data_IF_818041686847
#
_entry.id   IF_818041686847
#
_cell.length_a   1.000
_cell.length_b   1.000
_cell.length_c   1.000
_cell.angle_alpha   90.00
_cell.angle_beta   90.00
_cell.angle_gamma   90.00
#
_symmetry.space_group_name_H-M   'P 1'
#
loop_
_entity.id
_entity.type
_entity.pdbx_description
1 polymer ?
#
# COMPACT_ATOMS: atom_id res chain seq x y z
N UNK A 1 -29.80 59.38 5.98
CA UNK A 1 -31.51 59.04 5.63
C UNK A 1 -31.27 57.80 4.82
N UNK A 2 -32.13 56.95 4.92
CA UNK A 2 -33.28 56.55 6.12
C UNK A 2 -33.22 55.10 6.63
N UNK A 3 -33.38 55.03 7.87
CA UNK A 3 -33.80 53.41 8.24
C UNK A 3 -34.91 53.12 7.68
N UNK A 4 -34.49 51.23 8.19
CA UNK A 4 -35.65 50.36 7.49
C UNK A 4 -35.67 49.26 8.36
N UNK A 5 -36.01 49.35 9.41
CA UNK A 5 -36.28 47.82 10.15
C UNK A 5 -37.13 47.39 9.69
N UNK A 6 -37.02 45.86 9.82
CA UNK A 6 -38.19 44.58 9.43
C UNK A 6 -37.92 43.12 9.89
N UNK A 7 -38.60 43.18 10.79
CA UNK A 7 -38.82 42.48 12.19
C UNK A 7 -39.97 41.22 11.67
N UNK A 8 -39.75 39.92 11.31
CA UNK A 8 -40.76 38.95 11.13
C UNK A 8 -40.41 37.57 11.68
N UNK A 9 -41.39 37.68 12.82
CA UNK A 9 -41.84 36.17 13.09
C UNK A 9 -42.11 35.05 12.98
N UNK A 10 -41.48 34.15 12.86
CA UNK A 10 -42.35 32.91 13.82
C UNK A 10 -42.58 32.00 12.83
N UNK A 11 -42.36 30.42 13.09
CA UNK A 11 -43.96 29.59 13.34
C UNK A 11 -43.26 28.24 13.71
N UNK A 12 -42.64 27.68 14.93
CA UNK A 12 -42.23 26.63 15.20
C UNK A 12 -42.94 25.31 14.93
N UNK A 13 -43.18 24.11 14.13
CA UNK A 13 -44.08 22.96 14.52
C UNK A 13 -42.74 22.12 15.33
N UNK A 14 -43.78 21.56 16.90
CA UNK A 14 -43.19 20.98 16.93
C UNK A 14 -44.05 19.11 16.87
N UNK A 15 -43.39 18.27 16.41
CA UNK A 15 -44.03 16.65 16.75
C UNK A 15 -43.90 16.07 17.05
N UNK A 16 -44.58 15.62 18.20
CA UNK A 16 -44.47 14.56 19.41
C UNK A 16 -43.85 13.61 19.59
N UNK A 17 -43.49 13.22 20.88
CA UNK A 17 -42.85 12.24 21.52
C UNK A 17 -43.47 11.16 21.16
N UNK A 18 -43.31 9.71 20.75
CA UNK A 18 -43.79 8.55 20.35
C UNK A 18 -43.02 7.27 21.52
N UNK A 19 -43.23 6.99 22.68
CA UNK A 19 -42.82 5.89 23.83
C UNK A 19 -43.12 5.08 22.92
N UNK A 20 -42.05 4.00 22.40
CA UNK A 20 -42.30 2.50 22.44
C UNK A 20 -41.18 1.74 22.40
N UNK A 21 -41.13 1.43 23.65
CA UNK A 21 -40.81 -0.58 23.73
C UNK A 21 -39.65 -1.23 23.57
N UNK A 22 -38.44 -1.35 24.28
CA UNK A 22 -37.65 -2.28 24.47
C UNK A 22 -37.80 -3.83 23.83
N UNK A 23 -36.58 -4.19 22.93
CA UNK A 23 -36.09 -5.24 22.93
C UNK A 23 -34.37 -5.14 22.93
N UNK A 24 -34.05 -5.83 24.04
CA UNK A 24 -32.69 -6.31 24.22
C UNK A 24 -32.05 -7.30 23.54
N UNK A 25 -31.27 -7.36 22.84
CA UNK A 25 -30.81 -8.66 22.40
C UNK A 25 -29.66 -9.22 22.82
N UNK A 26 -29.96 -10.21 23.58
CA UNK A 26 -28.87 -11.01 24.62
C UNK A 26 -27.94 -11.34 23.38
N UNK A 27 -26.65 -10.47 23.83
CA UNK A 27 -25.27 -11.48 23.24
C UNK A 27 -24.74 -12.60 24.11
N UNK A 28 -25.21 -13.83 23.56
CA UNK A 28 -24.77 -15.22 23.85
C UNK A 28 -23.26 -15.34 23.38
N UNK A 29 -22.77 -15.31 24.75
CA UNK A 29 -20.97 -16.19 24.92
C UNK A 29 -21.14 -17.83 24.32
N UNK A 30 -20.78 -17.68 23.36
CA UNK A 30 -20.40 -19.46 23.02
C UNK A 30 -19.12 -19.79 23.58
N UNK A 31 -19.13 -20.85 24.59
CA UNK A 31 -18.13 -21.44 25.44
C UNK A 31 -17.30 -21.92 24.38
N UNK A 32 -16.14 -22.13 24.00
CA UNK A 32 -15.10 -23.23 23.56
C UNK A 32 -14.64 -24.38 24.17
N UNK A 33 -14.92 -25.12 24.23
CA UNK A 33 -14.95 -26.22 24.80
C UNK A 33 -14.18 -27.34 24.18
N UNK A 34 -12.90 -27.31 24.51
CA UNK A 34 -11.79 -28.93 24.37
C UNK A 34 -12.00 -29.63 23.30
N UNK A 35 -11.03 -29.74 22.58
CA UNK A 35 -10.43 -30.54 21.67
C UNK A 35 -8.83 -31.17 21.69
N UNK A 36 -8.98 -32.62 22.45
CA UNK A 36 -8.12 -33.42 21.96
C UNK A 36 -6.45 -33.33 21.57
N UNK A 37 -5.71 -33.47 22.50
CA UNK A 37 -4.12 -33.80 22.35
C UNK A 37 -4.19 -34.98 21.11
N UNK A 38 -3.65 -34.96 19.66
CA UNK A 38 -3.35 -36.22 19.06
C UNK A 38 -1.64 -36.08 18.75
N UNK A 39 -0.94 -37.17 19.13
CA UNK A 39 0.09 -37.29 19.25
C UNK A 39 0.65 -37.57 17.73
N UNK A 40 2.26 -36.82 17.16
CA UNK A 40 2.10 -37.15 15.96
C UNK A 40 3.44 -38.64 16.08
N UNK A 41 3.31 -39.09 15.06
CA UNK A 41 4.12 -40.81 15.25
C UNK A 41 5.69 -40.05 14.96
N UNK A 42 6.55 -40.44 15.51
CA UNK A 42 7.93 -40.66 15.29
C UNK A 42 8.65 -41.14 14.13
N UNK A 43 9.18 -40.57 13.18
CA UNK A 43 10.42 -41.16 12.38
C UNK A 43 11.40 -40.98 12.46
N UNK A 44 12.00 -42.39 12.59
CA UNK A 44 12.83 -43.10 12.48
C UNK A 44 14.00 -42.10 11.95
N UNK A 45 15.83 -41.81 13.04
CA UNK A 45 16.80 -41.77 12.09
C UNK A 45 17.12 -43.17 11.06
N UNK A 46 17.54 -42.77 9.80
CA UNK A 46 18.27 -43.52 9.03
C UNK A 46 19.47 -42.62 8.86
N UNK A 47 20.96 -43.24 9.67
CA UNK A 47 22.24 -42.92 9.46
C UNK A 47 22.64 -43.44 7.81
N UNK A 48 23.34 -42.47 7.29
CA UNK A 48 23.80 -43.15 5.84
C UNK A 48 25.10 -42.36 5.48
N UNK A 49 26.47 -43.43 5.59
CA UNK A 49 27.63 -43.36 5.58
C UNK A 49 28.42 -42.64 4.60
N UNK A 50 29.54 -42.35 5.46
CA UNK A 50 30.30 -41.14 4.20
C UNK A 50 30.78 -42.03 3.12
N UNK A 51 31.13 -41.14 2.09
CA UNK A 51 32.04 -41.37 0.64
C UNK A 51 32.82 -39.85 0.07
N UNK A 52 33.84 -40.52 0.01
CA UNK A 52 35.04 -39.46 0.11
C UNK A 52 34.88 -38.71 -1.15
N UNK A 53 35.87 -37.85 -0.84
CA UNK A 53 36.35 -36.59 -1.59
C UNK A 53 36.61 -36.95 -3.01
N UNK A 54 36.49 -35.61 -3.77
CA UNK A 54 37.12 -35.58 -4.80
C UNK A 54 36.87 -33.79 -4.97
N UNK A 55 38.43 -33.65 -5.15
CA UNK A 55 38.72 -32.13 -5.47
C UNK A 55 38.51 -32.01 -6.78
N UNK A 56 36.92 -31.36 -7.39
CA UNK A 56 36.93 -30.94 -8.60
C UNK A 56 37.15 -29.31 -8.44
N UNK A 57 38.34 -28.42 -8.79
CA UNK A 57 38.32 -26.94 -9.31
C UNK A 57 37.05 -26.59 -9.72
N UNK A 58 36.05 -26.40 -9.45
CA UNK A 58 35.00 -26.27 -10.18
C UNK A 58 35.43 -24.43 -9.87
N UNK A 59 35.58 -23.89 -11.48
CA UNK A 59 36.01 -22.53 -11.96
C UNK A 59 34.10 -22.34 -11.86
N UNK A 60 33.89 -21.35 -10.99
CA UNK A 60 32.45 -20.33 -10.56
C UNK A 60 32.14 -19.39 -11.52
N UNK A 61 31.11 -19.96 -12.71
CA UNK A 61 30.85 -19.37 -13.64
C UNK A 61 29.42 -18.52 -12.57
N UNK A 62 30.15 -17.32 -11.82
CA UNK A 62 29.02 -16.81 -11.28
C UNK A 62 27.55 -16.66 -12.36
N UNK A 63 26.60 -17.56 -11.68
CA UNK A 63 25.15 -17.18 -12.27
C UNK A 63 25.13 -15.71 -12.45
N UNK A 64 24.55 -15.15 -13.65
CA UNK A 64 24.30 -14.10 -13.85
C UNK A 64 22.44 -13.57 -13.28
N UNK A 65 23.01 -12.82 -12.29
CA UNK A 65 21.27 -12.84 -11.72
C UNK A 65 20.03 -12.75 -12.38
N UNK A 66 19.57 -13.73 -12.45
CA UNK A 66 18.07 -13.77 -13.22
C UNK A 66 17.21 -12.22 -12.96
N UNK A 67 16.80 -12.06 -14.18
CA UNK A 67 16.33 -11.03 -14.75
C UNK A 67 14.74 -10.81 -13.56
N UNK A 68 14.17 -9.60 -13.22
CA UNK A 68 12.97 -9.45 -12.43
C UNK A 68 11.82 -10.23 -13.28
N UNK A 69 12.16 -9.72 -14.25
CA UNK A 69 10.83 -10.37 -14.97
C UNK A 69 10.63 -11.88 -15.29
N UNK A 70 11.34 -12.23 -14.75
CA UNK A 70 11.98 -14.20 -14.92
C UNK A 70 11.07 -14.98 -13.93
N UNK A 71 11.17 -14.13 -12.94
CA UNK A 71 10.60 -14.36 -11.35
C UNK A 71 8.85 -14.46 -11.24
N UNK A 72 8.11 -13.76 -11.76
CA UNK A 72 7.11 -13.67 -11.87
C UNK A 72 6.93 -12.54 -10.68
N UNK A 73 5.61 -12.05 -10.91
CA UNK A 73 5.11 -10.84 -9.89
C UNK A 73 5.44 -11.21 -8.59
N UNK A 74 5.25 -11.81 -7.99
CA UNK A 74 4.94 -12.19 -6.51
C UNK A 74 6.51 -12.62 -5.83
N UNK A 75 7.59 -12.41 -6.62
CA UNK A 75 8.85 -12.59 -6.40
C UNK A 75 10.33 -12.17 -7.13
N UNK A 76 9.38 -10.72 -8.05
CA UNK A 76 10.68 -10.19 -9.03
C UNK A 76 11.33 -9.24 -7.83
N UNK A 77 11.54 -8.79 -6.58
CA UNK A 77 12.73 -8.32 -5.68
C UNK A 77 13.62 -9.47 -5.64
N UNK A 78 13.16 -10.62 -5.95
CA UNK A 78 14.20 -11.39 -5.61
C UNK A 78 15.58 -11.41 -6.82
N UNK A 79 15.13 -11.20 -7.83
CA UNK A 79 16.08 -10.46 -8.64
C UNK A 79 17.12 -9.69 -8.55
N UNK A 80 16.77 -8.80 -8.09
CA UNK A 80 17.17 -7.18 -7.97
C UNK A 80 18.44 -7.97 -6.37
N UNK A 81 19.20 -6.91 -7.02
CA UNK A 81 21.15 -7.20 -5.38
C UNK A 81 20.51 -6.49 -4.18
N UNK A 82 20.99 -6.56 -3.36
CA UNK A 82 20.89 -6.25 -1.88
C UNK A 82 21.11 -4.80 -1.85
N UNK A 83 22.24 -3.91 -2.50
CA UNK A 83 22.46 -3.02 -2.51
C UNK A 83 21.81 -2.19 -3.37
N UNK A 84 20.42 -2.38 -3.93
CA UNK A 84 19.66 -1.13 -4.68
C UNK A 84 19.44 -0.50 -3.76
N UNK A 85 19.31 0.76 -4.30
CA UNK A 85 18.33 1.31 -3.49
C UNK A 85 17.06 2.11 -3.85
N UNK A 86 15.96 2.06 -2.94
CA UNK A 86 14.91 2.15 -2.94
C UNK A 86 14.64 3.07 -4.08
N UNK A 87 15.05 4.05 -3.58
CA UNK A 87 14.49 5.14 -4.74
C UNK A 87 15.25 4.88 -6.07
N UNK A 88 16.13 4.27 -6.60
CA UNK A 88 16.38 3.90 -7.52
C UNK A 88 15.07 2.91 -8.56
N UNK A 89 14.42 2.31 -7.80
CA UNK A 89 13.71 1.13 -8.01
C UNK A 89 12.35 2.01 -9.12
N UNK A 90 11.61 1.16 -9.69
CA UNK A 90 10.86 1.45 -10.46
C UNK A 90 9.48 0.36 -9.62
N UNK A 91 8.68 0.76 -8.56
CA UNK A 91 8.13 0.29 -7.69
C UNK A 91 5.91 0.01 -8.37
N UNK A 92 5.38 -0.61 -8.81
CA UNK A 92 4.38 -0.68 -8.95
C UNK A 92 3.57 -0.32 -7.58
N UNK A 93 3.05 0.41 -7.50
CA UNK A 93 1.74 0.67 -6.09
C UNK A 93 0.52 0.95 -6.47
N UNK A 94 -0.21 1.03 -5.72
CA UNK A 94 -2.30 1.38 -5.55
C UNK A 94 -2.19 2.57 -4.83
N UNK A 95 -3.16 3.52 -5.60
CA UNK A 95 -3.98 4.69 -4.68
C UNK A 95 -4.95 4.39 -4.07
N UNK A 96 -4.90 4.78 -2.76
CA UNK A 96 -5.88 4.51 -2.38
C UNK A 96 -6.09 2.84 -1.42
N UNK A 97 -4.98 1.97 -1.51
CA UNK A 97 -5.15 0.74 -1.85
C UNK A 97 -6.40 0.13 -0.97
N UNK A 98 -6.74 0.41 0.16
CA UNK A 98 -7.98 0.07 0.87
C UNK A 98 -9.16 0.06 0.73
N UNK A 99 -9.42 0.87 -0.33
CA UNK A 99 -10.73 1.38 -1.20
C UNK A 99 -11.57 0.82 -2.05
N UNK A 100 -12.15 -0.48 -1.58
CA UNK A 100 -12.82 -1.65 -2.19
C UNK A 100 -14.17 -1.28 -2.45
N UNK A 101 -14.75 -0.34 -1.72
CA UNK A 101 -16.16 -0.16 -0.80
C UNK A 101 -16.75 1.04 -1.29
N UNK A 102 -17.95 1.47 -1.55
CA UNK A 102 -18.43 2.65 -1.44
C UNK A 102 -19.19 2.50 -2.91
N UNK A 103 -18.80 2.18 -3.62
CA UNK A 103 -19.56 2.14 -5.25
C UNK A 103 -18.63 3.00 -6.03
N UNK A 104 -19.27 3.40 -7.03
CA UNK A 104 -18.85 4.39 -7.79
C UNK A 104 -17.69 5.47 -7.61
N UNK A 105 -17.99 5.94 -6.59
CA UNK A 105 -17.17 7.17 -6.71
C UNK A 105 -16.20 7.25 -5.52
N UNK A 106 -16.24 6.08 -4.65
CA UNK A 106 -15.47 6.07 -3.55
C UNK A 106 -14.33 4.95 -3.64
N UNK A 107 -14.51 3.51 -4.52
CA UNK A 107 -13.75 2.66 -4.54
C UNK A 107 -12.32 3.20 -5.72
N UNK A 108 -11.55 2.97 -4.92
CA UNK A 108 -10.05 3.19 -6.17
C UNK A 108 -9.39 1.83 -6.39
N UNK A 109 -9.78 0.28 -5.83
CA UNK A 109 -9.32 -0.87 -5.91
C UNK A 109 -10.91 -1.74 -5.93
N UNK A 110 -10.45 -3.23 -7.23
CA UNK A 110 -11.17 -3.98 -6.71
C UNK A 110 -10.82 -5.14 -6.42
N UNK A 111 -9.49 -5.09 -5.93
CA UNK A 111 -8.98 -6.33 -5.70
C UNK A 111 -8.11 -6.11 -3.73
N UNK A 112 -8.24 -7.53 -3.03
CA UNK A 112 -7.73 -7.33 -1.56
C UNK A 112 -6.71 -7.08 -1.74
N UNK A 113 -5.69 -6.41 -0.69
CA UNK A 113 -4.42 -6.22 -0.06
C UNK A 113 -3.80 -7.38 -0.85
N UNK A 114 -4.22 -8.35 0.05
CA UNK A 114 -3.52 -9.89 -0.56
C UNK A 114 -3.12 -9.69 -2.18
N UNK A 115 -4.33 -10.26 -2.85
CA UNK A 115 -4.32 -10.19 -4.55
C UNK A 115 -3.44 -9.21 -4.93
N UNK A 116 -3.38 -7.62 -4.65
CA UNK A 116 -2.66 -6.58 -4.87
C UNK A 116 -1.07 -7.32 -4.94
N UNK A 117 -0.70 -7.37 -3.24
CA UNK A 117 0.73 -7.95 -3.24
C UNK A 117 0.91 -9.29 -4.29
N UNK A 118 0.32 -10.35 -4.26
CA UNK A 118 0.30 -11.13 -5.34
C UNK A 118 0.44 -11.01 -6.66
N UNK A 119 -0.29 -9.56 -6.90
CA UNK A 119 -0.18 -9.18 -8.36
C UNK A 119 1.38 -8.48 -8.70
N UNK A 120 2.03 -7.91 -7.56
CA UNK A 120 3.23 -7.88 -7.65
C UNK A 120 3.35 -5.74 -7.56
N UNK A 121 2.67 -5.51 -7.08
CA UNK A 121 2.07 -4.21 -5.82
C UNK A 121 3.38 -4.40 -4.58
N UNK A 122 3.94 -3.58 -4.39
CA UNK A 122 4.67 -3.37 -3.57
C UNK A 122 4.84 -1.52 -2.81
N UNK A 123 3.90 -0.93 -3.36
CA UNK A 123 3.56 0.47 -2.08
C UNK A 123 1.79 0.45 -2.14
N UNK A 124 1.84 0.41 -1.10
CA UNK A 124 0.73 0.63 -0.32
C UNK A 124 0.17 2.35 0.29
N UNK A 125 -1.05 2.79 -0.08
CA UNK A 125 -1.46 4.22 0.30
C UNK A 125 -2.75 3.35 1.17
N UNK A 126 -2.32 3.88 2.34
CA UNK A 126 -3.66 3.24 3.52
C UNK A 126 -3.72 4.34 4.17
N UNK A 127 -4.76 4.71 4.66
CA UNK A 127 -5.67 5.66 4.60
C UNK A 127 -6.52 5.01 6.05
N UNK A 128 -5.89 5.86 7.12
CA UNK A 128 -6.10 5.36 8.33
C UNK A 128 -7.64 6.38 9.43
N UNK A 129 -8.40 6.14 9.80
CA UNK A 129 -9.25 7.18 10.86
C UNK A 129 -9.45 6.05 12.40
N UNK A 130 -8.94 6.71 13.72
CA UNK A 130 -8.65 6.44 14.49
C UNK A 130 -9.99 6.24 14.78
N UNK A 131 -10.58 4.81 15.46
CA UNK A 131 -12.03 4.18 15.50
C UNK A 131 -12.02 3.25 16.95
N UNK A 132 -12.28 4.05 18.23
CA UNK A 132 -12.42 3.05 19.14
C UNK A 132 -10.73 2.80 19.66
N UNK A 133 -9.75 3.88 19.44
CA UNK A 133 -8.55 2.96 19.95
C UNK A 133 -7.42 1.89 18.78
N UNK A 134 -8.33 2.01 17.87
CA UNK A 134 -7.74 1.32 16.36
C UNK A 134 -7.81 1.84 15.46
N UNK A 135 -7.47 1.88 14.10
CA UNK A 135 -7.42 2.64 13.03
C UNK A 135 -8.47 1.58 11.90
N UNK A 136 -9.42 2.22 11.78
CA UNK A 136 -10.62 1.74 10.58
C UNK A 136 -10.29 2.17 9.35
N UNK A 137 -9.72 1.42 8.14
CA UNK A 137 -9.03 2.23 6.67
C UNK A 137 -10.87 3.02 6.13
N UNK A 138 -10.33 3.95 5.60
CA UNK A 138 -11.46 5.04 5.53
C UNK A 138 -10.94 5.33 3.85
N UNK A 139 -12.67 5.88 2.93
CA UNK A 139 -11.98 6.80 1.64
C UNK A 139 -12.61 7.94 2.06
N UNK A 140 -11.87 8.96 2.67
CA UNK A 140 -13.15 10.33 3.18
C UNK A 140 -14.03 9.83 4.10
N UNK A 141 -14.70 9.86 4.48
CA UNK A 141 -16.27 9.45 5.48
C UNK A 141 -16.50 7.74 5.91
N UNK A 142 -16.42 7.29 4.30
CA UNK A 142 -16.41 6.25 3.69
C UNK A 142 -15.54 5.04 4.60
N UNK A 143 -16.54 3.95 5.50
CA UNK A 143 -15.80 2.61 5.80
C UNK A 143 -15.30 2.12 4.97
N UNK A 144 -14.34 1.63 5.00
CA UNK A 144 -13.85 0.27 3.84
C UNK A 144 -14.30 -1.73 4.53
N UNK A 145 -15.05 -1.74 5.55
CA UNK A 145 -15.23 -2.48 6.15
C UNK A 145 -13.74 -3.35 6.09
N UNK A 146 -12.39 -2.76 6.36
CA UNK A 146 -11.29 -3.36 6.17
C UNK A 146 -10.57 -2.37 7.69
N UNK A 147 -10.43 -3.19 8.93
CA UNK A 147 -9.10 -2.71 9.49
C UNK A 147 -7.77 -2.52 9.39
N UNK A 148 -6.97 -1.78 10.04
CA UNK A 148 -5.12 -1.52 9.72
C UNK A 148 -4.73 -3.00 10.03
N UNK A 149 -5.07 -3.44 11.48
CA UNK A 149 -4.60 -4.98 11.62
C UNK A 149 -4.97 -6.18 10.50
N UNK A 150 -5.94 -6.13 9.50
CA UNK A 150 -6.28 -7.00 8.24
C UNK A 150 -5.13 -6.86 7.23
N UNK A 151 -4.74 -5.56 6.83
CA UNK A 151 -3.78 -4.96 6.22
C UNK A 151 -2.61 -5.59 6.73
N UNK A 152 -1.93 -5.16 8.41
CA UNK A 152 -0.70 -5.99 8.45
C UNK A 152 -0.64 -7.52 8.18
N UNK A 153 -1.35 -8.05 8.73
CA UNK A 153 -1.96 -9.76 8.59
C UNK A 153 -1.65 -9.93 6.94
N UNK A 154 -2.25 -9.15 6.26
CA UNK A 154 -1.72 -9.54 4.61
C UNK A 154 -0.65 -9.12 3.94
N UNK A 155 0.57 -8.41 4.88
CA UNK A 155 1.70 -7.92 4.42
C UNK A 155 2.25 -9.07 4.80
N UNK A 156 1.68 -9.40 6.05
CA UNK A 156 3.03 -10.40 7.17
C UNK A 156 3.13 -11.54 6.25
N UNK A 157 1.33 -12.26 6.19
CA UNK A 157 1.63 -13.75 5.24
C UNK A 157 2.29 -13.58 3.93
N UNK A 158 2.20 -12.32 3.28
CA UNK A 158 2.89 -12.60 1.75
C UNK A 158 4.73 -12.22 2.25
N UNK A 159 5.02 -11.56 2.92
CA UNK A 159 6.14 -11.48 3.38
C UNK A 159 7.30 -12.39 3.81
N UNK A 160 6.10 -13.25 4.39
CA UNK A 160 6.42 -14.56 5.09
C UNK A 160 6.75 -15.66 4.13
N UNK A 161 5.83 -15.46 3.01
CA UNK A 161 6.08 -16.59 1.79
C UNK A 161 7.49 -16.10 0.87
N UNK A 162 7.22 -15.13 1.07
CA UNK A 162 7.95 -14.17 -0.25
C UNK A 162 8.95 -13.01 0.22
N UNK A 163 9.88 -13.85 1.63
CA UNK A 163 11.00 -13.05 1.97
C UNK A 163 12.09 -12.25 1.48
N UNK A 164 12.17 -12.33 0.12
CA UNK A 164 13.02 -11.38 -0.66
C UNK A 164 12.28 -9.89 -1.14
N UNK A 165 11.43 -10.21 -0.59
CA UNK A 165 10.11 -9.17 -1.47
C UNK A 165 10.50 -7.64 0.31
N UNK A 166 9.94 -6.56 0.17
CA UNK A 166 9.14 -5.62 0.48
C UNK A 166 8.41 -4.64 -0.07
N UNK A 167 7.42 -4.06 1.17
CA UNK A 167 6.33 -3.56 0.88
C UNK A 167 6.83 -2.08 1.44
N UNK A 168 6.87 -0.51 0.88
CA UNK A 168 6.26 0.89 1.34
C UNK A 168 4.49 0.78 1.50
N UNK A 169 5.14 1.23 2.48
CA UNK A 169 3.48 1.43 2.96
C UNK A 169 3.32 3.25 3.85
N UNK A 170 2.57 3.98 2.59
CA UNK A 170 2.12 4.95 3.19
C UNK A 170 1.10 4.98 4.03
N UNK A 171 1.61 5.30 5.45
CA UNK A 171 0.34 5.91 6.74
C UNK A 171 -0.28 6.76 6.88
N UNK A 172 -1.45 7.33 6.70
CA UNK A 172 -1.99 8.78 6.77
C UNK A 172 -3.52 8.76 7.14
N UNK A 173 -3.76 9.81 8.00
CA UNK A 173 -4.83 9.77 8.74
C UNK A 173 -5.85 10.66 7.63
N UNK A 174 -6.81 9.50 7.78
CA UNK A 174 -8.01 10.12 6.98
C UNK A 174 -9.44 10.54 7.55
N UNK A 175 -10.00 11.17 7.71
CA UNK A 175 -11.28 11.82 7.54
C UNK A 175 -11.56 12.05 9.23
N UNK A 176 -10.26 11.90 9.82
CA UNK A 176 -10.65 12.53 11.27
C UNK A 176 -10.03 13.62 11.24
N UNK A 177 -10.34 14.44 13.27
CA UNK A 177 -9.74 15.85 13.00
C UNK A 177 -8.90 15.25 15.07
N UNK A 178 -8.40 13.73 14.80
CA UNK A 178 -7.70 13.26 16.20
C UNK A 178 -6.13 13.98 15.92
N UNK A 179 -5.91 13.93 17.10
CA UNK A 179 -4.31 14.90 17.24
C UNK A 179 -3.58 14.11 16.78
N UNK A 180 -1.93 14.49 16.37
CA UNK A 180 -0.88 13.66 16.26
C UNK A 180 -0.29 12.48 17.16
N UNK A 181 -0.44 13.74 18.34
CA UNK A 181 0.05 12.31 19.66
C UNK A 181 -1.40 11.74 19.87
N UNK A 182 -2.87 11.30 19.29
CA UNK A 182 -3.63 10.49 19.58
C UNK A 182 -3.65 9.14 18.33
N UNK A 183 -3.33 9.94 17.21
CA UNK A 183 -2.75 9.39 16.20
C UNK A 183 -1.49 8.22 16.39
N UNK A 184 -0.39 8.75 16.79
CA UNK A 184 0.72 8.34 17.05
C UNK A 184 0.29 7.24 18.37
N UNK A 185 -0.27 6.95 19.58
CA UNK A 185 -0.52 6.12 20.55
C UNK A 185 -0.94 4.87 19.88
N UNK A 186 -2.04 5.07 18.73
CA UNK A 186 -3.29 3.97 18.52
C UNK A 186 -1.53 3.21 17.56
N UNK A 187 -0.87 3.93 16.81
CA UNK A 187 -0.12 3.23 16.01
C UNK A 187 0.94 2.51 17.16
N UNK A 188 1.58 3.58 17.86
CA UNK A 188 2.40 2.73 19.12
C UNK A 188 1.58 1.25 19.41
N UNK A 189 0.47 1.11 20.27
CA UNK A 189 -0.56 0.35 20.43
C UNK A 189 -0.36 -1.08 19.41
N UNK A 190 -0.63 -0.80 17.62
CA UNK A 190 -0.44 -1.75 16.77
C UNK A 190 1.38 -1.86 17.07
N UNK A 191 2.05 -1.26 16.97
CA UNK A 191 3.32 -1.70 17.14
C UNK A 191 3.97 -2.56 18.23
N UNK A 192 3.40 -1.82 19.49
CA UNK A 192 4.09 -2.74 20.79
C UNK A 192 3.16 -3.89 21.50
N UNK A 193 1.97 -3.25 21.75
CA UNK A 193 0.69 -4.29 22.51
C UNK A 193 0.29 -5.44 21.68
N UNK A 194 0.23 -5.29 20.26
CA UNK A 194 -0.67 -6.23 19.05
C UNK A 194 0.55 -6.88 18.48
N UNK A 195 2.14 -6.30 18.90
CA UNK A 195 2.76 -7.21 18.80
C UNK A 195 3.12 -7.34 16.65
N UNK A 196 3.29 -5.86 16.29
CA UNK A 196 3.50 -6.08 14.37
C UNK A 196 4.77 -5.06 14.52
N UNK A 197 5.50 -4.69 15.52
CA UNK A 197 6.66 -4.15 15.66
C UNK A 197 8.05 -4.75 14.43
N UNK A 198 8.03 -6.40 14.37
CA UNK A 198 8.47 -7.20 14.10
C UNK A 198 8.75 -6.73 12.47
N UNK A 199 7.27 -6.54 12.22
CA UNK A 199 6.94 -6.11 10.96
C UNK A 199 7.29 -5.08 10.13
N UNK A 200 7.96 -4.16 10.53
CA UNK A 200 8.21 -3.00 10.11
C UNK A 200 9.98 -2.46 9.80
N UNK A 201 10.18 -1.93 9.56
CA UNK A 201 10.71 -1.07 8.65
C UNK A 201 10.93 0.47 9.06
N UNK A 202 11.14 0.87 10.15
CA UNK A 202 10.97 2.14 10.89
C UNK A 202 12.57 2.95 10.91
N UNK A 203 12.41 3.36 9.89
CA UNK A 203 14.16 4.50 9.70
C UNK A 203 14.22 5.42 9.83
N UNK A 204 14.57 6.65 9.44
CA UNK A 204 14.91 8.16 9.36
C UNK A 204 14.66 8.47 7.51
N UNK A 205 15.93 7.26 6.84
CA UNK A 205 16.31 7.41 5.65
C UNK A 205 15.88 6.20 4.98
N UNK A 206 15.83 6.48 3.76
CA UNK A 206 15.52 5.07 2.77
C UNK A 206 16.76 3.96 3.03
N UNK A 207 15.73 3.17 2.92
CA UNK A 207 16.88 1.98 3.53
C UNK A 207 17.60 1.28 1.84
N UNK A 208 18.27 0.22 1.67
CA UNK A 208 18.48 -0.10 0.69
C UNK A 208 17.60 -1.69 0.61
N UNK A 209 17.58 -2.03 -1.00
CA UNK A 209 16.49 -3.44 -0.91
C UNK A 209 17.03 -5.09 0.42
N UNK A 210 17.97 -4.91 0.80
CA UNK A 210 18.46 -5.90 1.33
C UNK A 210 18.00 -5.48 3.04
N UNK A 211 18.28 -4.31 3.22
CA UNK A 211 17.78 -3.73 4.47
C UNK A 211 16.15 -3.67 4.96
N UNK A 212 15.64 -3.63 3.68
CA UNK A 212 14.08 -3.66 3.80
C UNK A 212 13.66 -4.94 3.56
N UNK A 213 14.17 -6.10 2.62
CA UNK A 213 13.66 -7.60 2.64
C UNK A 213 12.79 -7.93 3.75
N UNK A 214 11.55 -8.37 3.79
CA UNK A 214 10.71 -9.03 4.70
C UNK A 214 10.08 -8.13 5.42
N UNK A 215 10.12 -7.08 5.62
CA UNK A 215 9.89 -5.98 5.99
C UNK A 215 8.87 -4.70 5.13
N UNK A 216 8.07 -4.15 5.74
CA UNK A 216 6.96 -3.06 5.47
C UNK A 216 7.83 -1.90 5.93
N UNK A 217 8.45 -0.92 4.81
CA UNK A 217 8.90 0.46 4.90
C UNK A 217 8.06 1.40 5.42
N UNK A 218 8.04 1.76 6.60
CA UNK A 218 6.94 2.73 6.86
C UNK A 218 7.40 4.19 6.31
N UNK A 219 6.13 4.90 5.49
CA UNK A 219 6.27 6.29 4.92
C UNK A 219 5.00 6.77 5.89
N UNK A 220 5.48 8.00 6.77
CA UNK A 220 5.15 8.54 7.53
C UNK A 220 4.40 9.33 7.19
N UNK A 221 3.24 9.73 7.38
CA UNK A 221 1.87 10.68 6.51
C UNK A 221 1.06 11.20 7.88
N UNK A 222 1.62 11.57 9.07
CA UNK A 222 0.64 11.75 9.37
C UNK A 222 2.30 12.30 10.99
N UNK A 223 2.17 13.91 11.18
CA UNK A 223 3.14 14.60 12.16
C UNK A 223 3.33 13.83 13.43
N UNK A 224 2.44 12.48 13.99
CA UNK A 224 2.61 12.07 15.39
C UNK A 224 3.76 10.58 15.01
N UNK A 225 3.59 9.96 13.53
CA UNK A 225 3.96 8.84 12.90
C UNK A 225 5.77 8.68 13.29
N UNK A 226 6.45 7.50 13.50
CA UNK A 226 7.81 7.94 13.73
C UNK A 226 8.54 7.76 12.54
N UNK A 227 9.86 7.52 11.81
CA UNK A 227 10.41 7.83 10.66
C UNK A 227 10.44 8.12 9.55
N UNK A 228 10.19 8.19 8.39
CA UNK A 228 10.77 8.66 7.21
C UNK A 228 9.33 9.48 6.65
N UNK A 229 9.60 10.21 7.04
CA UNK A 229 8.52 11.76 6.62
C UNK A 229 8.14 11.67 5.23
N UNK A 230 6.51 11.15 4.70
CA UNK A 230 6.42 11.20 3.63
C UNK A 230 6.03 12.79 3.23
N UNK A 231 6.54 12.76 2.42
CA UNK A 231 6.78 14.29 1.73
C UNK A 231 7.50 15.50 1.77
N UNK A 232 8.80 15.05 2.61
CA UNK A 232 10.13 16.07 2.62
C UNK A 232 11.22 15.92 1.61
N UNK A 233 10.55 16.95 1.13
CA UNK A 233 11.48 16.94 -0.47
C UNK A 233 12.61 16.89 -0.56
N UNK A 234 13.23 16.89 0.40
CA UNK A 234 14.54 16.24 0.30
C UNK A 234 14.93 14.82 -0.08
N UNK A 235 13.71 13.96 0.64
CA UNK A 235 13.90 12.56 0.28
C UNK A 235 12.38 11.98 -0.99
N UNK A 236 11.70 12.11 -1.20
CA UNK A 236 10.10 12.39 -1.94
C UNK A 236 10.49 13.57 -3.09
N UNK A 237 9.83 12.93 -4.31
CA UNK A 237 9.34 13.85 -4.89
C UNK A 237 7.95 13.27 -5.61
N UNK A 238 6.78 14.11 -4.90
CA UNK A 238 5.34 13.49 -4.97
C UNK A 238 4.65 14.45 -6.45
N UNK A 239 4.04 13.58 -7.43
CA UNK A 239 3.32 14.57 -8.27
C UNK A 239 1.86 13.63 -7.98
N UNK A 240 1.08 14.36 -7.39
CA UNK A 240 -0.50 14.27 -6.61
C UNK A 240 -1.08 15.39 -7.07
N UNK A 241 -1.10 15.54 -8.98
CA UNK A 241 -2.60 16.67 -8.99
C UNK A 241 -3.81 15.60 -9.03
N UNK A 242 -4.23 15.16 -8.20
CA UNK A 242 -5.41 14.39 -7.93
C UNK A 242 -6.63 15.01 -8.45
N UNK A 243 -6.93 16.30 -8.89
CA UNK A 243 -8.51 16.82 -9.55
C UNK A 243 -7.42 17.64 -10.84
N UNK A 244 -6.50 17.14 -11.43
CA UNK A 244 -6.40 17.30 -12.86
C UNK A 244 -7.55 16.13 -14.00
N UNK A 245 -7.98 17.10 -15.00
CA UNK A 245 -8.61 15.90 -15.60
C UNK A 245 -7.59 15.19 -16.66
N UNK A 246 -8.20 13.54 -16.96
CA UNK A 246 -7.01 12.88 -17.82
C UNK A 246 -6.34 13.01 -19.05
N UNK A 247 -6.54 13.99 -19.14
CA UNK A 247 -5.57 14.58 -20.39
C UNK A 247 -4.59 15.60 -19.98
N UNK A 248 -4.60 16.18 -19.46
CA UNK A 248 -3.92 17.51 -18.60
C UNK A 248 -2.69 15.96 -17.55
N UNK A 249 -3.95 15.34 -16.98
CA UNK A 249 -3.15 14.27 -15.77
C UNK A 249 -1.88 13.55 -15.98
N UNK A 250 -2.50 12.78 -17.96
CA UNK A 250 -1.29 12.14 -18.58
C UNK A 250 0.07 12.71 -18.64
N UNK A 251 -0.10 14.22 -19.06
CA UNK A 251 1.02 15.16 -19.37
C UNK A 251 2.21 14.67 -18.14
N UNK A 252 1.46 15.51 -16.85
CA UNK A 252 1.92 15.18 -15.41
C UNK A 252 2.48 14.03 -15.19
N UNK A 253 2.02 12.83 -15.45
CA UNK A 253 2.66 11.64 -15.16
C UNK A 253 3.51 11.13 -15.92
N UNK A 254 3.70 11.26 -17.54
CA UNK A 254 4.74 11.14 -18.43
C UNK A 254 6.10 11.93 -17.91
N UNK A 255 6.00 13.40 -17.67
CA UNK A 255 6.78 13.99 -17.29
C UNK A 255 7.71 13.64 -15.55
N UNK A 256 6.81 13.30 -14.93
CA UNK A 256 7.16 12.69 -13.71
C UNK A 256 8.32 11.80 -13.82
N UNK A 257 7.85 10.40 -14.55
CA UNK A 257 8.46 9.25 -15.13
C UNK A 257 9.89 9.76 -15.45
N UNK A 258 9.56 11.25 -16.70
CA UNK A 258 11.03 11.40 -17.03
C UNK A 258 12.38 11.70 -15.94
N UNK A 259 11.53 13.02 -15.32
CA UNK A 259 12.06 13.76 -14.62
C UNK A 259 12.75 12.51 -12.95
N UNK A 260 12.29 11.23 -12.54
CA UNK A 260 12.21 10.20 -11.96
C UNK A 260 14.11 9.64 -12.84
N UNK A 261 13.72 9.14 -13.71
CA UNK A 261 14.77 8.67 -14.73
C UNK A 261 16.14 9.61 -14.93
N UNK A 262 15.97 10.84 -14.28
CA UNK A 262 16.76 12.12 -14.63
C UNK A 262 17.41 12.09 -13.03
N UNK A 263 16.80 12.40 -12.41
CA UNK A 263 17.21 12.49 -11.07
C UNK A 263 16.78 11.52 -9.56
N UNK A 264 17.98 10.28 -9.74
CA UNK A 264 17.91 9.44 -9.14
C UNK A 264 18.07 9.59 -7.58
N UNK A 265 18.48 10.25 -7.02
CA UNK A 265 18.47 10.74 -5.90
C UNK A 265 17.39 11.02 -4.58
N UNK A 266 16.25 11.28 -5.15
CA UNK A 266 15.06 11.20 -4.62
C UNK A 266 14.04 9.67 -5.23
N UNK A 267 13.35 9.26 -4.12
CA UNK A 267 12.21 8.40 -4.96
C UNK A 267 10.82 9.25 -4.74
N UNK A 268 10.97 9.28 -6.27
CA UNK A 268 9.69 9.58 -6.83
C UNK A 268 8.47 8.75 -6.24
N UNK A 269 7.23 9.43 -6.29
CA UNK A 269 5.73 9.00 -6.12
C UNK A 269 5.27 9.40 -7.10
N UNK A 270 4.32 8.69 -8.36
CA UNK A 270 4.08 9.09 -9.17
C UNK A 270 2.48 8.61 -9.50
N UNK A 271 1.65 9.57 -9.31
CA UNK A 271 -0.04 9.55 -8.76
C UNK A 271 -0.56 9.40 -10.08
N UNK A 272 -1.23 8.24 -10.75
CA UNK A 272 -1.79 8.07 -11.82
C UNK A 272 -3.24 8.25 -11.59
N UNK A 273 -3.81 7.71 -10.49
CA UNK A 273 -4.87 8.31 -10.02
C UNK A 273 -5.34 9.93 -10.14
N UNK A 274 -6.99 9.71 -10.41
CA UNK A 274 -7.21 11.82 -10.54
C UNK A 274 -9.04 11.46 -10.23
N UNK A 275 -9.51 11.94 -9.68
CA UNK A 275 -10.64 12.25 -8.89
C UNK A 275 -11.55 13.45 -9.99
N UNK A 276 -11.01 13.81 -10.85
CA UNK A 276 -11.81 14.87 -11.99
C UNK A 276 -12.50 14.89 -12.29
N UNK A 277 -13.80 14.80 -12.28
CA UNK A 277 -15.11 15.51 -12.49
C UNK A 277 -15.76 13.47 -12.93
N UNK A 278 -15.08 12.87 -13.13
CA UNK A 278 -15.61 11.22 -13.21
C UNK A 278 -15.09 10.60 -11.80
N UNK A 279 -15.67 9.48 -12.11
CA UNK A 279 -15.25 7.96 -11.18
C UNK A 279 -13.77 7.73 -11.22
N UNK A 280 -12.99 7.21 -10.09
CA UNK A 280 -11.77 6.76 -10.02
C UNK A 280 -11.86 5.12 -11.45
N UNK A 281 -12.67 4.22 -11.65
CA UNK A 281 -12.91 3.38 -12.17
C UNK A 281 -12.58 4.17 -13.85
N UNK A 282 -13.64 5.05 -14.06
CA UNK A 282 -13.77 5.97 -15.44
C UNK A 282 -12.23 6.24 -15.80
N UNK A 283 -11.77 6.88 -14.98
CA UNK A 283 -10.38 7.58 -15.25
C UNK A 283 -9.24 6.71 -15.08
N UNK A 284 -9.12 5.69 -14.56
CA UNK A 284 -8.07 4.79 -14.55
C UNK A 284 -8.31 3.49 -15.93
N UNK A 285 -9.34 3.49 -16.45
CA UNK A 285 -9.88 3.19 -17.79
C UNK A 285 -8.90 3.83 -19.01
N UNK A 286 -9.25 5.24 -18.47
CA UNK A 286 -8.29 5.87 -19.74
C UNK A 286 -6.77 5.73 -19.16
N UNK A 287 -6.27 6.23 -17.97
CA UNK A 287 -5.20 6.98 -17.56
C UNK A 287 -4.01 5.33 -17.82
N UNK A 288 -4.20 4.07 -17.28
CA UNK A 288 -3.49 2.86 -16.98
C UNK A 288 -3.10 2.69 -18.55
N UNK A 289 -3.89 2.67 -19.58
CA UNK A 289 -3.26 2.05 -20.71
C UNK A 289 -1.97 3.09 -21.56
N UNK A 290 -2.32 4.55 -21.56
CA UNK A 290 -1.84 5.36 -21.53
C UNK A 290 -0.40 5.42 -20.86
N UNK A 291 -0.46 5.13 -19.56
CA UNK A 291 0.72 4.55 -18.87
C UNK A 291 1.40 4.04 -19.56
N UNK A 292 0.43 2.70 -19.57
CA UNK A 292 0.92 1.36 -20.31
C UNK A 292 1.92 1.51 -21.18
N UNK A 293 1.17 2.05 -22.52
CA UNK A 293 2.07 2.64 -23.58
C UNK A 293 2.98 3.50 -23.39
N UNK A 294 3.20 4.45 -22.33
CA UNK A 294 4.14 5.33 -22.15
C UNK A 294 5.51 4.50 -21.79
N UNK A 295 5.09 3.46 -20.81
CA UNK A 295 6.74 2.82 -20.12
C UNK A 295 7.08 1.84 -20.67
N UNK A 296 5.68 1.43 -21.48
CA UNK A 296 6.59 0.39 -22.99
C UNK A 296 7.13 0.76 -24.29
N UNK A 297 6.81 2.47 -24.28
CA UNK A 297 7.22 3.09 -25.52
C UNK A 297 8.77 3.12 -25.79
N UNK A 298 9.18 3.06 -26.66
CA UNK A 298 10.87 3.61 -26.93
C UNK A 298 11.72 4.55 -26.08
N UNK A 299 10.72 5.81 -25.92
CA UNK A 299 11.53 7.11 -24.80
C UNK A 299 11.42 5.93 -23.20
N UNK A 300 11.03 5.33 -23.04
CA UNK A 300 11.26 4.27 -21.85
C UNK A 300 12.22 3.20 -21.54
N UNK A 301 12.15 3.13 -23.00
CA UNK A 301 13.29 1.44 -23.36
C UNK A 301 14.52 1.55 -22.36
N UNK A 302 14.44 -0.16 -21.95
CA UNK A 302 15.76 0.21 -21.28
C UNK A 302 15.84 1.37 -20.05
N UNK A 303 15.37 2.23 -19.79
CA UNK A 303 15.44 2.98 -18.50
C UNK A 303 14.69 2.07 -17.41
N UNK A 304 15.51 2.69 -16.50
CA UNK A 304 15.02 1.81 -14.84
C UNK A 304 15.01 3.37 -14.17
N UNK A 305 14.29 2.94 -12.56
CA UNK A 305 14.32 4.10 -11.73
C UNK A 305 12.97 4.72 -11.85
N UNK A 306 12.11 4.17 -12.73
CA UNK A 306 10.81 5.24 -12.53
C UNK A 306 9.91 5.84 -11.49
N UNK A 307 10.17 5.08 -9.95
CA UNK A 307 9.73 5.59 -8.68
C UNK A 307 7.91 4.66 -8.32
N UNK A 308 7.91 5.14 -7.55
CA UNK A 308 6.07 4.09 -7.56
C UNK A 308 5.28 5.04 -8.17
N UNK A 309 4.49 3.98 -9.22
CA UNK A 309 3.85 4.00 -10.01
C UNK A 309 2.27 3.79 -8.89
N UNK A 310 1.43 5.19 -8.37
CA UNK A 310 0.54 4.37 -7.11
C UNK A 310 -1.11 4.74 -8.12
N UNK A 311 -1.97 3.76 -8.79
CA UNK A 311 -2.50 3.49 -9.79
C UNK A 311 -3.94 2.89 -9.02
N UNK A 312 -5.28 3.42 -9.67
CA UNK A 312 -6.76 2.84 -9.72
C UNK A 312 -6.63 1.84 -10.08
N UNK A 313 -7.04 0.49 -9.86
CA UNK A 313 -7.45 -0.59 -10.72
C UNK A 313 -6.75 -1.04 -11.88
N UNK A 314 -4.74 -1.50 -11.10
CA UNK A 314 -4.40 -1.33 -12.12
C UNK A 314 -4.65 -3.02 -12.71
N UNK A 315 -4.91 -3.81 -12.09
CA UNK A 315 -5.32 -5.35 -12.23
C UNK A 315 -6.48 -5.17 -13.80
N UNK A 316 -7.36 -4.06 -14.22
CA UNK A 316 -8.17 -3.93 -15.18
C UNK A 316 -7.10 -3.77 -16.52
N UNK A 317 -5.91 -3.23 -16.58
CA UNK A 317 -4.96 -3.18 -17.88
C UNK A 317 -4.26 -4.25 -18.00
N UNK A 318 -4.39 -5.63 -18.23
CA UNK A 318 -3.22 -6.72 -18.56
C UNK A 318 -2.28 -6.39 -18.64
N UNK A 319 -0.84 -7.07 -18.08
CA UNK A 319 0.40 -6.41 -18.74
C UNK A 319 1.27 -5.09 -17.98
N UNK A 320 0.18 -4.18 -17.15
CA UNK A 320 0.26 -3.02 -16.59
C UNK A 320 1.53 -2.92 -15.49
N UNK A 321 1.42 -3.83 -14.71
CA UNK A 321 2.40 -4.24 -13.58
C UNK A 321 4.00 -4.77 -14.29
N UNK A 322 3.48 -5.75 -14.83
CA UNK A 322 4.84 -6.78 -15.08
C UNK A 322 5.69 -5.32 -16.21
N UNK A 323 4.67 -4.83 -16.76
CA UNK A 323 5.60 -3.65 -17.30
C UNK A 323 6.26 -2.62 -16.27
N UNK A 324 5.73 -2.20 -15.49
CA UNK A 324 6.23 -1.21 -14.45
C UNK A 324 7.64 -2.39 -13.63
N UNK A 325 7.63 -3.79 -13.55
CA UNK A 325 8.44 -4.10 -12.97
C UNK A 325 9.79 -4.56 -13.82
N UNK A 326 10.04 -4.47 -15.23
CA UNK A 326 10.57 -4.34 -16.09
C UNK A 326 11.56 -3.79 -16.22
N UNK A 327 11.26 -2.43 -15.66
CA UNK A 327 11.82 -1.46 -15.69
C UNK A 327 12.76 -1.45 -13.98
N UNK A 328 13.32 -2.42 -13.77
CA UNK A 328 14.37 -2.33 -12.54
C UNK A 328 15.47 -3.51 -12.95
#
# INVERSE_FOLDING_TARGET
MGIGTGSGTGTGIAIGMGTGGGRRAAIVAADAADAGTAAAPAVGRRTFLAGALALGAAVGLGAAPASAAALGTQDWMAGLGDSTALQRMTIPGTHDSGATRGGLYVACQNTSIAQQLDSGIRFLDIRCRVTGGSFAIHHGSFFQDLMFGDVLAACANFLAAHPAETVLMRVKQEYSGESDATFRAVFDDYLDRRGWRPLFRIADALPTLGQARGKVVLLADNGGLPGLRYGDGNVFDIQDDWNAEPFAKRGKIEDHFRKAVQQPGKLFVNYVSTSAYMPPRWNSDRLNPQVHGFVDGGEMAGRTGLGIAAMDFPNTRSGLVASLIRHN
#
